data_IF_302872644211
#
_entry.id   IF_302872644211
#
_cell.length_a   1.000
_cell.length_b   1.000
_cell.length_c   1.000
_cell.angle_alpha   90.00
_cell.angle_beta   90.00
_cell.angle_gamma   90.00
#
_symmetry.space_group_name_H-M   'P 1'
#
loop_
_entity.id
_entity.type
_entity.pdbx_description
1 polymer ?
#
# COMPACT_ATOMS: atom_id res chain seq x y z
N UNK A 1 -57.90 -19.71 21.57
CA UNK A 1 -57.35 -21.50 21.61
C UNK A 1 -55.89 -21.76 21.72
N UNK A 2 -55.61 -22.31 21.97
CA UNK A 2 -54.23 -22.76 23.00
C UNK A 2 -54.14 -24.04 22.95
N UNK A 3 -53.69 -25.25 22.23
CA UNK A 3 -53.36 -26.34 22.05
C UNK A 3 -51.94 -26.65 21.33
N UNK A 4 -51.20 -27.57 22.08
CA UNK A 4 -50.62 -28.33 23.58
C UNK A 4 -49.62 -28.57 23.65
N UNK A 5 -49.09 -28.72 24.93
CA UNK A 5 -48.07 -29.03 25.57
C UNK A 5 -47.55 -30.41 26.27
N UNK A 6 -46.89 -30.94 25.43
CA UNK A 6 -46.42 -32.52 25.98
C UNK A 6 -45.14 -32.96 25.26
N UNK A 7 -44.15 -32.49 25.51
CA UNK A 7 -43.39 -32.97 26.42
C UNK A 7 -42.38 -34.41 26.11
N UNK A 8 -40.83 -34.68 26.78
CA UNK A 8 -39.84 -35.50 26.85
C UNK A 8 -39.44 -36.72 25.77
N UNK A 9 -37.90 -36.67 25.42
CA UNK A 9 -37.16 -37.57 26.11
C UNK A 9 -36.30 -38.22 24.82
N UNK A 10 -34.72 -38.19 25.19
CA UNK A 10 -33.59 -38.69 25.10
C UNK A 10 -32.79 -39.00 23.39
N UNK A 11 -31.96 -38.72 23.11
CA UNK A 11 -30.56 -39.39 24.04
C UNK A 11 -29.44 -38.74 23.16
N UNK A 12 -28.65 -38.17 23.29
CA UNK A 12 -27.28 -37.38 23.23
C UNK A 12 -26.76 -38.50 23.23
N UNK A 13 -26.02 -39.63 22.40
CA UNK A 13 -24.24 -40.19 23.55
C UNK A 13 -23.78 -40.47 21.90
N UNK A 14 -22.11 -40.37 21.83
CA UNK A 14 -21.56 -40.87 20.76
C UNK A 14 -20.89 -42.23 20.69
N UNK A 15 -20.25 -42.68 19.89
CA UNK A 15 -19.28 -44.31 19.69
C UNK A 15 -18.06 -44.11 20.19
N UNK A 16 -18.40 -44.83 21.52
CA UNK A 16 -16.61 -45.08 21.45
C UNK A 16 -16.38 -46.48 21.44
N UNK A 17 -15.30 -47.08 21.05
CA UNK A 17 -14.61 -47.93 21.73
C UNK A 17 -13.63 -47.96 22.36
N UNK A 18 -13.15 -48.47 23.29
CA UNK A 18 -12.76 -49.12 24.83
C UNK A 18 -11.82 -49.70 24.90
N UNK A 19 -10.54 -49.19 25.56
CA UNK A 19 -9.26 -50.05 25.69
C UNK A 19 -8.66 -49.00 27.11
N UNK A 20 -8.84 -49.66 28.24
CA UNK A 20 -8.31 -48.97 29.51
C UNK A 20 -7.28 -49.89 29.85
N UNK A 21 -6.14 -50.00 30.87
CA UNK A 21 -5.81 -48.71 31.89
C UNK A 21 -3.86 -49.38 32.18
N UNK A 22 -3.46 -48.26 32.57
CA UNK A 22 -2.50 -48.62 33.88
C UNK A 22 -1.53 -47.56 34.12
N UNK A 23 -1.70 -46.57 34.92
CA UNK A 23 -0.31 -45.79 35.74
C UNK A 23 1.13 -46.72 35.80
N UNK A 24 2.15 -46.07 35.61
CA UNK A 24 3.07 -45.56 36.27
C UNK A 24 4.21 -44.84 36.59
N UNK A 25 4.85 -44.36 37.32
CA UNK A 25 5.63 -43.01 38.12
C UNK A 25 6.83 -43.33 37.71
N UNK A 26 7.61 -41.69 36.80
CA UNK A 26 8.70 -41.08 36.48
C UNK A 26 10.61 -42.13 36.38
N UNK A 27 10.92 -41.52 35.61
CA UNK A 27 12.45 -41.44 35.80
C UNK A 27 12.86 -40.40 34.88
N UNK A 28 13.57 -39.17 34.85
CA UNK A 28 14.35 -38.52 34.46
C UNK A 28 15.73 -38.97 33.68
N UNK A 29 15.69 -38.02 32.21
CA UNK A 29 16.89 -37.92 31.81
C UNK A 29 17.36 -36.71 30.99
N UNK A 30 18.49 -36.09 31.19
CA UNK A 30 18.26 -34.60 30.32
C UNK A 30 18.53 -34.52 28.95
N UNK A 31 18.85 -33.08 28.32
CA UNK A 31 19.32 -33.31 27.15
C UNK A 31 18.80 -33.75 26.13
N UNK A 32 18.39 -32.75 25.18
CA UNK A 32 18.27 -32.08 24.29
C UNK A 32 17.73 -30.73 23.97
N UNK A 33 18.21 -29.92 23.84
CA UNK A 33 17.46 -28.61 23.25
C UNK A 33 17.62 -28.80 21.94
N UNK A 34 16.13 -29.25 21.75
CA UNK A 34 16.47 -29.11 20.11
C UNK A 34 16.36 -27.19 19.52
N UNK A 35 17.59 -26.82 19.43
CA UNK A 35 17.36 -25.64 18.33
C UNK A 35 17.08 -25.87 17.04
N UNK A 36 16.13 -24.73 16.59
CA UNK A 36 15.66 -24.85 15.06
C UNK A 36 16.97 -24.36 14.10
N UNK A 37 17.54 -25.49 13.63
CA UNK A 37 18.98 -25.72 12.82
C UNK A 37 18.71 -24.54 11.57
N UNK A 38 19.52 -23.62 11.91
CA UNK A 38 19.82 -22.17 11.15
C UNK A 38 20.35 -22.64 9.56
N UNK A 39 20.21 -24.04 9.10
CA UNK A 39 20.50 -24.56 7.57
C UNK A 39 20.18 -23.37 6.60
N UNK A 40 19.05 -22.93 6.43
CA UNK A 40 18.62 -22.04 5.29
C UNK A 40 19.63 -20.64 5.21
N UNK A 41 20.30 -20.57 6.34
CA UNK A 41 21.36 -19.27 6.05
C UNK A 41 22.84 -19.83 5.40
N UNK A 42 23.04 -21.32 5.18
CA UNK A 42 23.85 -21.45 4.43
C UNK A 42 23.77 -21.26 2.42
N UNK A 43 22.72 -21.18 1.84
CA UNK A 43 22.56 -21.21 0.89
C UNK A 43 22.18 -19.19 0.61
N UNK A 44 22.23 -18.50 1.53
CA UNK A 44 22.21 -17.34 1.13
C UNK A 44 24.08 -16.52 0.65
N UNK A 45 23.92 -16.12 -0.66
CA UNK A 45 25.23 -16.11 -0.98
C UNK A 45 25.71 -14.68 -0.22
N UNK A 46 27.08 -14.23 0.19
CA UNK A 46 27.25 -12.89 0.39
C UNK A 46 26.75 -11.85 -0.43
N UNK A 47 25.83 -11.31 -0.18
CA UNK A 47 25.51 -9.50 -0.95
C UNK A 47 26.67 -8.83 -0.83
N UNK A 48 27.59 -8.82 -2.13
CA UNK A 48 28.66 -8.05 -2.52
C UNK A 48 28.37 -6.79 -2.28
N UNK A 49 29.31 -6.33 -1.30
CA UNK A 49 28.82 -4.61 -0.88
C UNK A 49 29.23 -4.00 -2.08
N UNK A 50 28.85 -2.93 -2.58
CA UNK A 50 28.75 -1.83 -3.44
C UNK A 50 30.00 -1.63 -3.60
N UNK A 51 30.45 -1.59 -4.85
CA UNK A 51 31.25 -1.02 -6.04
C UNK A 51 32.02 0.70 -4.67
N UNK A 52 33.12 1.01 -4.90
CA UNK A 52 33.37 2.03 -3.73
C UNK A 52 32.52 3.53 -4.88
N UNK A 53 32.64 3.47 -5.97
CA UNK A 53 32.12 4.17 -7.19
C UNK A 53 30.28 4.32 -6.47
N UNK A 54 29.72 3.39 -6.60
CA UNK A 54 28.58 3.22 -5.86
C UNK A 54 28.23 4.38 -4.84
N UNK A 55 29.44 3.91 -3.76
CA UNK A 55 29.04 5.09 -2.49
C UNK A 55 29.49 6.63 -2.64
N UNK A 56 30.35 6.54 -3.96
CA UNK A 56 30.66 8.30 -4.40
C UNK A 56 29.62 8.79 -5.20
N UNK A 57 28.54 8.24 -5.93
CA UNK A 57 27.49 8.48 -6.57
C UNK A 57 26.70 8.82 -5.43
N UNK A 58 26.07 7.62 -4.47
CA UNK A 58 25.12 7.70 -3.71
C UNK A 58 26.00 9.68 -3.08
N UNK A 59 27.22 9.74 -2.43
CA UNK A 59 27.73 11.24 -2.01
C UNK A 59 26.89 11.75 -3.01
N UNK A 60 27.30 12.23 -4.03
CA UNK A 60 27.41 13.27 -5.21
C UNK A 60 25.99 13.31 -5.56
N UNK A 61 25.22 12.41 -5.38
CA UNK A 61 23.47 12.07 -6.20
C UNK A 61 22.70 12.06 -4.95
N UNK A 62 22.82 12.42 -3.53
CA UNK A 62 22.21 12.76 -1.69
C UNK A 62 21.98 14.09 -1.93
N UNK A 63 20.50 14.36 -2.13
CA UNK A 63 20.42 15.52 -1.28
C UNK A 63 20.04 15.51 0.22
N UNK A 64 21.13 16.41 0.73
CA UNK A 64 20.64 16.11 2.10
C UNK A 64 19.20 16.26 2.45
N UNK A 65 18.84 15.51 3.65
CA UNK A 65 17.23 15.52 4.08
C UNK A 65 17.27 16.00 5.44
N UNK A 66 17.80 17.25 5.31
CA UNK A 66 17.95 18.25 6.89
C UNK A 66 17.09 19.61 6.36
N UNK A 67 16.06 19.01 5.84
CA UNK A 67 15.00 20.07 5.74
C UNK A 67 13.73 18.70 5.94
N UNK A 68 13.44 18.47 6.94
CA UNK A 68 12.30 17.37 7.45
C UNK A 68 10.96 18.54 7.99
N UNK A 69 10.52 18.61 6.67
CA UNK A 69 8.86 19.66 7.67
C UNK A 69 8.28 18.32 7.82
N UNK A 70 8.05 17.66 8.99
CA UNK A 70 6.70 17.55 9.36
C UNK A 70 5.59 17.12 8.34
N UNK A 71 5.13 15.75 7.88
CA UNK A 71 4.18 15.48 7.00
C UNK A 71 3.18 15.72 7.94
N UNK A 72 2.91 16.92 8.63
CA UNK A 72 1.70 17.61 8.64
C UNK A 72 1.10 18.05 6.97
N UNK A 73 0.01 16.98 7.06
CA UNK A 73 -0.67 17.16 5.40
C UNK A 73 -0.78 18.22 5.08
N UNK A 74 0.22 18.96 4.52
CA UNK A 74 -0.17 20.28 3.70
C UNK A 74 -0.86 19.99 3.08
N UNK A 75 -2.22 20.67 2.84
CA UNK A 75 -3.61 20.79 1.88
C UNK A 75 -2.58 20.38 0.05
N UNK A 76 -2.45 19.32 -0.18
CA UNK A 76 -2.29 18.41 -1.32
C UNK A 76 -2.74 19.88 -2.46
N UNK A 77 -1.55 20.57 -2.56
CA UNK A 77 -1.33 21.84 -3.97
C UNK A 77 -1.60 21.51 -5.01
N UNK A 78 -2.87 21.30 -5.41
CA UNK A 78 -3.20 20.39 -6.85
C UNK A 78 -2.31 21.52 -8.13
N UNK A 79 -0.89 21.13 -8.22
CA UNK A 79 -0.65 21.57 -9.37
C UNK A 79 -1.50 22.06 -10.40
N UNK A 80 -1.24 22.92 -11.29
CA UNK A 80 -1.77 23.09 -12.48
C UNK A 80 -1.79 21.71 -13.78
N UNK A 81 -0.25 20.95 -13.17
CA UNK A 81 -0.16 19.85 -13.62
C UNK A 81 -0.69 18.92 -13.62
N UNK A 82 -1.61 18.72 -12.66
CA UNK A 82 -2.51 17.70 -12.68
C UNK A 82 -3.65 17.73 -13.01
N UNK A 83 -3.81 18.91 -14.12
CA UNK A 83 -5.05 18.90 -14.90
C UNK A 83 -4.43 18.17 -16.48
N UNK A 84 -3.14 17.94 -16.26
CA UNK A 84 -2.94 16.62 -17.92
C UNK A 84 -2.75 15.48 -17.48
N UNK A 85 -3.67 14.97 -18.04
CA UNK A 85 -3.59 13.15 -17.62
C UNK A 85 -2.38 12.62 -17.37
N UNK A 86 -2.01 11.46 -16.50
CA UNK A 86 -1.28 10.66 -16.25
C UNK A 86 -0.75 9.79 -17.51
N UNK A 87 -1.86 9.46 -18.49
CA UNK A 87 -1.19 8.60 -19.33
C UNK A 87 -0.75 9.48 -20.50
N UNK A 88 -0.82 11.26 -20.44
CA UNK A 88 -0.70 11.59 -21.75
C UNK A 88 0.79 11.82 -22.21
N UNK A 89 1.69 11.98 -22.90
CA UNK A 89 2.92 12.19 -23.29
C UNK A 89 3.38 13.72 -22.90
N UNK A 90 2.40 14.18 -23.15
CA UNK A 90 2.18 15.97 -22.21
C UNK A 90 2.86 16.40 -21.18
N UNK A 91 2.39 15.10 -20.30
CA UNK A 91 2.63 15.22 -18.95
C UNK A 91 4.34 15.59 -18.48
N UNK A 92 5.11 14.56 -18.92
CA UNK A 92 6.22 14.74 -18.93
C UNK A 92 7.00 15.68 -19.60
N UNK A 93 6.79 16.28 -20.52
CA UNK A 93 7.13 17.88 -20.91
C UNK A 93 5.73 18.42 -21.90
N UNK A 94 4.99 19.34 -20.94
CA UNK A 94 3.73 20.02 -21.73
C UNK A 94 4.35 21.22 -22.48
N UNK A 95 3.31 21.46 -23.79
CA UNK A 95 3.76 22.52 -24.61
C UNK A 95 3.60 23.81 -23.87
N UNK A 96 3.61 24.80 -24.27
CA UNK A 96 2.97 26.43 -23.76
C UNK A 96 1.76 26.40 -23.54
N UNK A 97 0.95 26.14 -24.68
CA UNK A 97 -0.03 26.00 -24.83
C UNK A 97 -0.82 25.20 -23.66
N UNK A 98 -0.61 24.10 -23.75
CA UNK A 98 -1.13 23.00 -22.59
C UNK A 98 -0.98 23.43 -21.09
N UNK A 99 0.46 23.87 -21.03
CA UNK A 99 0.22 24.91 -19.81
C UNK A 99 -0.46 26.20 -19.19
N UNK A 100 -0.78 26.75 -20.43
CA UNK A 100 -1.54 27.80 -20.39
C UNK A 100 -3.17 27.54 -19.28
N UNK A 101 -3.66 26.42 -20.53
CA UNK A 101 -4.68 25.44 -20.33
C UNK A 101 -4.76 25.02 -18.92
N UNK A 102 -3.90 24.14 -18.62
CA UNK A 102 -3.50 23.52 -17.29
C UNK A 102 -3.65 24.74 -16.28
N UNK A 103 -3.08 25.96 -16.21
CA UNK A 103 -2.98 26.77 -15.14
C UNK A 103 -4.23 27.77 -15.38
N UNK A 104 -4.94 27.72 -16.29
CA UNK A 104 -6.58 28.20 -16.40
C UNK A 104 -7.56 27.45 -15.83
N UNK A 105 -7.65 26.10 -16.15
CA UNK A 105 -8.68 24.88 -15.37
C UNK A 105 -8.39 25.07 -13.89
N UNK A 106 -6.82 25.54 -13.49
CA UNK A 106 -6.67 25.12 -12.01
C UNK A 106 -7.50 26.34 -11.40
N UNK A 107 -6.82 27.40 -11.84
CA UNK A 107 -7.50 28.68 -11.44
C UNK A 107 -8.97 28.68 -11.31
N UNK A 108 -9.57 28.50 -12.38
CA UNK A 108 -10.99 27.93 -12.29
C UNK A 108 -11.82 27.28 -11.37
N UNK A 109 -10.97 25.95 -10.39
CA UNK A 109 -11.32 25.26 -9.76
C UNK A 109 -10.99 25.49 -8.21
N UNK A 110 -9.99 26.86 -7.96
CA UNK A 110 -9.48 27.50 -6.67
C UNK A 110 -10.15 28.43 -6.31
N UNK A 111 -10.56 29.59 -7.80
CA UNK A 111 -11.43 30.58 -7.34
C UNK A 111 -12.65 30.49 -8.17
N UNK A 112 -13.25 29.62 -8.23
CA UNK A 112 -14.58 29.47 -8.48
C UNK A 112 -15.64 28.29 -7.80
N UNK A 113 -16.28 28.22 -6.55
CA UNK A 113 -16.63 27.36 -5.21
C UNK A 113 -17.89 26.22 -6.68
N UNK A 114 -18.63 26.83 -6.82
CA UNK A 114 -19.57 26.06 -7.99
C UNK A 114 -18.81 25.28 -9.00
N UNK A 115 -17.61 25.29 -10.01
CA UNK A 115 -17.32 25.07 -10.60
C UNK A 115 -16.16 23.91 -10.39
N UNK A 116 -15.77 24.37 -9.19
CA UNK A 116 -14.81 23.00 -8.31
C UNK A 116 -14.98 21.88 -8.06
N UNK A 117 -16.11 21.68 -7.94
CA UNK A 117 -16.56 19.53 -7.91
C UNK A 117 -16.67 19.33 -9.36
N UNK A 118 -17.06 19.82 -10.42
CA UNK A 118 -16.84 19.44 -11.77
C UNK A 118 -15.17 19.43 -12.11
N UNK A 119 -14.59 20.34 -11.65
CA UNK A 119 -13.43 20.25 -12.56
C UNK A 119 -11.96 19.54 -11.32
N UNK A 120 -12.23 18.90 -10.25
CA UNK A 120 -11.84 18.21 -9.71
C UNK A 120 -11.07 17.27 -10.43
N UNK A 121 -12.32 16.36 -10.81
CA UNK A 121 -11.68 15.10 -11.65
C UNK A 121 -11.63 15.50 -13.05
N UNK A 122 -11.79 16.67 -13.89
CA UNK A 122 -11.45 16.83 -15.14
C UNK A 122 -9.75 16.93 -15.33
N UNK A 123 -9.52 16.51 -16.67
CA UNK A 123 -7.96 15.85 -17.23
C UNK A 123 -8.12 16.06 -18.81
N UNK A 124 -7.26 16.64 -19.22
CA UNK A 124 -7.05 16.48 -20.17
C UNK A 124 -5.75 16.04 -21.04
N UNK A 125 -5.86 15.18 -22.27
CA UNK A 125 -4.33 14.19 -22.54
C UNK A 125 -3.84 15.60 -23.75
N UNK A 126 -4.23 15.94 -24.38
CA UNK A 126 -3.41 16.87 -25.21
C UNK A 126 -4.33 18.17 -25.71
N UNK A 127 -3.91 19.71 -26.11
CA UNK A 127 -4.57 20.61 -26.29
C UNK A 127 -3.72 20.93 -27.61
N UNK A 128 -4.75 21.53 -28.87
CA UNK A 128 -4.11 21.72 -29.95
C UNK A 128 -5.20 23.03 -30.40
N UNK A 129 -4.38 24.37 -31.11
CA UNK A 129 -5.39 25.83 -31.75
C UNK A 129 -5.73 25.02 -32.89
N UNK A 130 -6.89 25.83 -33.35
CA UNK A 130 -7.60 25.58 -34.41
C UNK A 130 -8.14 27.05 -35.01
N UNK A 131 -7.87 27.09 -36.01
CA UNK A 131 -8.24 28.84 -36.83
C UNK A 131 -9.66 28.07 -37.30
N UNK A 132 -10.44 28.52 -37.16
CA UNK A 132 -11.74 28.74 -37.76
C UNK A 132 -11.60 30.14 -38.51
N UNK A 133 -11.57 29.82 -40.22
CA UNK A 133 -11.42 31.13 -40.95
C UNK A 133 -13.21 31.38 -41.49
#
# INVERSE_FOLDING_TARGET
MKVGFTDIGQHNQPHRTDHSPHTTVRAQNPNLSETPSLHWLQHLAPIRPPPKSFCRFLRENFIPINQHPTPSQLPVKMSAQNKIAPNSPSRASPSELEQNIAQALYDLETNTADLKVALRPLQFVSAREVRTT
#
